data_IF_610757059252
#
_entry.id   IF_610757059252
#
_cell.length_a   1.000
_cell.length_b   1.000
_cell.length_c   1.000
_cell.angle_alpha   90.00
_cell.angle_beta   90.00
_cell.angle_gamma   90.00
#
_symmetry.space_group_name_H-M   'P 1'
#
loop_
_entity.id
_entity.type
_entity.pdbx_description
1 polymer ?
#
# COMPACT_ATOMS: atom_id res chain seq x y z
N UNK A 1 28.70 -11.38 -1.85
CA UNK A 1 27.87 -10.61 -0.56
C UNK A 1 27.04 -9.76 -1.19
N UNK A 2 26.86 -8.71 -1.57
CA UNK A 2 26.27 -7.36 -1.85
C UNK A 2 25.22 -7.31 -3.04
N UNK A 3 25.90 -8.64 -4.01
CA UNK A 3 25.00 -8.98 -5.22
C UNK A 3 23.16 -9.72 -4.32
N UNK A 4 23.52 -10.35 -3.32
CA UNK A 4 22.12 -11.14 -3.41
C UNK A 4 21.45 -10.14 -2.49
N UNK A 5 22.25 -8.97 -1.69
CA UNK A 5 20.96 -7.83 -1.36
C UNK A 5 20.43 -6.85 -2.30
N UNK A 6 21.07 -6.67 -3.25
CA UNK A 6 20.44 -5.83 -4.29
C UNK A 6 19.29 -6.59 -5.31
N UNK A 7 19.57 -8.27 -5.40
CA UNK A 7 18.79 -8.74 -6.22
C UNK A 7 17.13 -9.04 -5.63
N UNK A 8 17.43 -9.10 -4.27
CA UNK A 8 16.49 -9.06 -3.12
C UNK A 8 15.59 -7.67 -3.11
N UNK A 9 16.23 -7.23 -3.06
CA UNK A 9 15.58 -5.49 -2.80
C UNK A 9 14.88 -5.25 -4.47
N UNK A 10 15.84 -5.56 -6.05
CA UNK A 10 15.11 -5.52 -6.90
C UNK A 10 14.07 -6.20 -7.17
N UNK A 11 13.90 -7.49 -6.73
CA UNK A 11 12.59 -8.31 -6.76
C UNK A 11 11.19 -7.60 -6.08
N UNK A 12 11.57 -7.56 -4.58
CA UNK A 12 10.66 -6.77 -3.43
C UNK A 12 10.18 -5.94 -3.89
N UNK A 13 11.08 -4.81 -4.90
CA UNK A 13 10.71 -3.40 -5.13
C UNK A 13 9.51 -3.87 -6.43
N UNK A 14 9.53 -5.10 -7.15
CA UNK A 14 8.97 -5.14 -8.42
C UNK A 14 7.43 -6.24 -8.21
N UNK A 15 7.61 -6.45 -7.27
CA UNK A 15 6.50 -7.24 -6.49
C UNK A 15 5.38 -6.26 -5.09
N UNK A 16 6.26 -5.13 -4.78
CA UNK A 16 5.38 -3.90 -4.06
C UNK A 16 4.80 -3.41 -5.25
N UNK A 17 5.51 -2.74 -5.79
CA UNK A 17 4.73 -1.93 -7.68
C UNK A 17 3.82 -2.27 -7.91
N UNK A 18 3.75 -3.78 -8.13
CA UNK A 18 2.52 -5.18 -8.53
C UNK A 18 1.67 -4.45 -7.54
N UNK A 19 1.59 -4.86 -6.51
CA UNK A 19 0.71 -5.28 -5.02
C UNK A 19 0.30 -3.57 -5.13
N UNK A 20 0.42 -2.35 -5.07
CA UNK A 20 0.18 -1.42 -5.62
C UNK A 20 -0.55 -1.00 -6.24
N UNK A 21 -0.77 -1.77 -7.48
CA UNK A 21 -1.20 -1.15 -8.61
C UNK A 21 -2.27 -2.18 -8.54
N UNK A 22 -2.33 -3.14 -7.86
CA UNK A 22 -3.95 -4.10 -7.63
C UNK A 22 -4.69 -4.19 -6.70
N UNK A 23 -3.83 -2.73 -5.42
CA UNK A 23 -4.37 -2.30 -4.22
C UNK A 23 -5.19 -0.77 -5.04
N UNK A 24 -4.98 -0.26 -5.10
CA UNK A 24 -5.16 0.87 -6.26
C UNK A 24 -6.16 0.27 -7.26
N UNK A 25 -6.15 -0.49 -8.19
CA UNK A 25 -7.12 -0.97 -9.15
C UNK A 25 -8.62 -1.36 -8.60
N UNK A 26 -8.37 -2.12 -7.03
CA UNK A 26 -9.47 -2.57 -6.08
C UNK A 26 -10.06 -1.79 -5.17
N UNK A 27 -9.07 -0.33 -4.62
CA UNK A 27 -9.87 0.75 -4.38
C UNK A 27 -10.95 1.62 -5.48
N UNK A 28 -10.56 1.73 -6.78
CA UNK A 28 -11.03 2.34 -7.62
C UNK A 28 -12.25 1.45 -7.73
N UNK A 29 -12.48 -0.12 -8.05
CA UNK A 29 -13.77 -0.51 -7.85
C UNK A 29 -14.77 -0.47 -6.89
N UNK A 30 -14.28 0.48 -5.73
CA UNK A 30 -15.03 0.68 -4.41
C UNK A 30 -15.97 2.12 -4.93
N UNK A 31 -15.28 2.54 -5.65
CA UNK A 31 -15.96 3.72 -5.95
C UNK A 31 -16.80 3.90 -7.48
N UNK A 32 -16.44 2.96 -8.07
CA UNK A 32 -17.63 2.62 -9.12
C UNK A 32 -18.54 2.18 -8.95
N UNK A 33 -18.76 1.75 -7.73
CA UNK A 33 -20.00 0.26 -7.69
C UNK A 33 -21.10 1.29 -6.31
N UNK A 34 -21.75 1.37 -7.03
CA UNK A 34 -22.47 2.34 -5.94
C UNK A 34 -23.47 1.74 -4.57
N UNK A 35 -23.08 0.48 -4.76
CA UNK A 35 -23.58 -0.40 -3.28
C UNK A 35 -22.45 -0.26 -2.11
N UNK A 36 -21.33 -0.21 -2.79
CA UNK A 36 -19.70 0.03 -1.84
C UNK A 36 -20.19 1.24 -1.38
N UNK A 37 -20.31 2.35 -1.28
CA UNK A 37 -20.84 3.46 -0.64
C UNK A 37 -20.04 3.59 0.77
N UNK A 38 -20.30 2.35 1.96
CA UNK A 38 -20.13 2.25 3.25
C UNK A 38 -18.67 2.15 3.37
N UNK A 39 -17.84 1.68 2.04
CA UNK A 39 -16.69 1.10 2.04
C UNK A 39 -15.40 2.44 1.43
N UNK A 40 -16.16 4.02 0.98
CA UNK A 40 -15.39 4.62 0.48
C UNK A 40 -14.46 5.48 1.50
N UNK A 41 -15.05 5.81 2.06
CA UNK A 41 -13.99 6.68 3.59
C UNK A 41 -13.29 6.01 3.38
N UNK A 42 -12.34 4.33 3.83
CA UNK A 42 -11.49 3.14 3.58
C UNK A 42 -11.01 3.50 2.65
N UNK A 43 -11.21 3.29 1.44
CA UNK A 43 -10.54 3.39 0.12
C UNK A 43 -10.04 4.50 -0.30
N UNK A 44 -10.46 6.05 0.48
CA UNK A 44 -9.67 6.78 0.56
C UNK A 44 -8.50 7.27 0.85
N UNK A 45 -8.92 6.59 2.49
CA UNK A 45 -7.50 6.50 3.12
C UNK A 45 -6.60 5.16 2.74
N UNK A 46 -6.73 4.39 1.86
CA UNK A 46 -6.38 3.06 1.31
C UNK A 46 -5.22 4.10 0.07
N UNK A 47 -5.92 5.10 -0.30
CA UNK A 47 -5.28 5.47 -1.70
C UNK A 47 -4.21 6.68 -1.13
N UNK A 48 -4.85 7.25 0.18
CA UNK A 48 -3.67 8.06 0.94
C UNK A 48 -2.34 7.86 0.96
N UNK A 49 -2.43 6.61 1.87
CA UNK A 49 -1.44 5.49 2.33
C UNK A 49 -0.56 4.71 0.85
N UNK A 50 -1.51 4.65 -0.07
CA UNK A 50 -0.63 3.93 -1.19
C UNK A 50 0.10 4.98 -1.70
N UNK A 51 -0.34 6.07 -2.07
CA UNK A 51 0.48 6.96 -2.97
C UNK A 51 1.82 7.64 -1.74
N UNK A 52 1.39 7.84 -0.33
CA UNK A 52 2.37 7.86 0.50
C UNK A 52 3.23 6.75 0.41
N UNK A 53 3.16 5.65 0.47
CA UNK A 53 3.68 4.47 0.37
C UNK A 53 4.69 4.40 -1.18
N UNK A 54 4.32 4.66 -2.18
CA UNK A 54 4.93 4.77 -3.67
C UNK A 54 5.90 5.97 -3.50
N UNK A 55 5.90 7.06 -2.56
CA UNK A 55 6.17 8.03 -2.41
C UNK A 55 8.04 8.16 -1.66
N UNK A 56 7.60 7.57 -0.21
CA UNK A 56 8.43 6.61 0.27
C UNK A 56 9.33 5.98 -0.13
N UNK A 57 8.60 4.60 -0.81
CA UNK A 57 9.60 4.02 -1.79
C UNK A 57 10.56 4.15 -2.66
N UNK A 58 10.09 5.23 -3.24
CA UNK A 58 10.58 6.26 -4.43
C UNK A 58 12.12 7.09 -3.51
N UNK A 59 11.72 7.63 -2.59
CA UNK A 59 12.52 8.49 -2.27
C UNK A 59 14.02 7.64 -1.00
N UNK A 60 13.39 6.20 -0.92
CA UNK A 60 14.38 5.21 -0.40
C UNK A 60 15.11 4.78 -1.63
N UNK A 61 14.68 4.63 -2.47
CA UNK A 61 15.62 4.10 -3.72
C UNK A 61 16.87 5.08 -4.00
N UNK A 62 16.16 6.31 -4.18
CA UNK A 62 17.01 7.34 -4.39
C UNK A 62 18.12 8.09 -3.15
N UNK A 63 18.05 7.77 -1.93
CA UNK A 63 18.65 8.55 -0.83
C UNK A 63 19.61 6.97 -0.06
N UNK A 64 19.81 6.03 -0.10
CA UNK A 64 20.69 4.87 -0.07
C UNK A 64 19.36 3.94 1.26
N UNK A 65 18.35 4.41 1.38
CA UNK A 65 17.26 3.81 2.16
C UNK A 65 17.59 4.02 3.98
N UNK A 66 17.38 5.35 3.56
CA UNK A 66 17.81 6.00 5.34
C UNK A 66 16.71 5.22 6.59
N UNK A 67 17.22 5.07 7.69
CA UNK A 67 16.44 4.39 9.00
C UNK A 67 15.21 5.44 9.27
N UNK A 68 15.06 6.27 8.96
CA UNK A 68 14.00 6.77 9.62
C UNK A 68 12.99 6.90 8.13
N UNK A 69 13.19 7.45 7.04
CA UNK A 69 12.22 6.59 5.76
C UNK A 69 11.76 4.73 5.95
N UNK A 70 12.82 3.90 6.38
CA UNK A 70 12.49 2.63 6.83
C UNK A 70 11.28 2.48 7.64
N UNK A 71 11.51 3.20 8.53
CA UNK A 71 10.22 3.26 9.98
C UNK A 71 9.09 3.50 9.35
N UNK A 72 9.00 4.97 8.95
CA UNK A 72 7.97 5.17 8.02
C UNK A 72 7.64 4.45 6.71
N UNK A 73 7.94 3.80 6.22
CA UNK A 73 7.60 2.66 5.37
C UNK A 73 6.73 1.53 5.86
N UNK A 74 7.17 0.88 7.06
CA UNK A 74 7.02 0.40 7.59
C UNK A 74 5.84 0.30 8.28
N UNK A 75 5.58 1.79 9.12
CA UNK A 75 4.62 1.90 9.37
C UNK A 75 3.14 2.48 8.20
N UNK A 76 3.62 3.09 7.52
CA UNK A 76 2.64 2.84 6.34
C UNK A 76 2.23 1.46 5.55
N UNK A 77 2.96 0.49 5.73
CA UNK A 77 2.75 -1.00 5.05
C UNK A 77 2.55 -1.43 6.33
N UNK A 78 2.27 -1.47 7.68
CA UNK A 78 1.00 -1.77 8.24
C UNK A 78 0.13 -0.59 8.55
N UNK A 79 -0.46 0.53 8.41
CA UNK A 79 -1.64 1.36 7.97
C UNK A 79 -2.24 0.88 6.85
N UNK A 80 -2.03 0.30 5.65
CA UNK A 80 -1.86 -0.64 4.67
C UNK A 80 -2.70 -1.71 4.89
N UNK A 81 -2.09 -2.38 5.86
CA UNK A 81 -3.03 -3.52 5.96
C UNK A 81 -3.85 -3.44 6.97
N UNK A 82 -3.83 -2.63 7.88
CA UNK A 82 -4.70 -1.96 9.10
C UNK A 82 -6.09 -1.45 8.00
N UNK A 83 -5.90 -1.00 7.06
CA UNK A 83 -7.15 0.04 6.04
C UNK A 83 -7.53 -1.13 5.46
N UNK A 84 -7.04 -2.14 4.62
CA UNK A 84 -7.70 -3.86 4.14
C UNK A 84 -8.62 -4.44 5.10
N UNK A 85 -7.60 -4.51 6.12
CA UNK A 85 -8.62 -5.52 7.24
C UNK A 85 -10.10 -4.46 7.71
N UNK A 86 -9.78 -3.46 7.62
CA UNK A 86 -11.30 -2.48 8.34
C UNK A 86 -11.87 -2.58 6.61
N UNK A 87 -11.39 -2.78 5.38
CA UNK A 87 -12.82 -2.36 4.46
C UNK A 87 -13.02 -3.41 4.12
N UNK A 88 -12.58 -5.17 4.46
CA UNK A 88 -13.02 -6.36 4.69
C UNK A 88 -14.01 -6.61 5.87
N UNK A 89 -13.92 -6.08 7.04
CA UNK A 89 -14.92 -6.07 8.17
C UNK A 89 -16.35 -5.28 7.96
N UNK A 90 -15.80 -4.00 7.14
CA UNK A 90 -16.87 -3.63 7.22
C UNK A 90 -17.65 -4.10 6.00
N UNK A 91 -17.22 -4.55 5.10
CA UNK A 91 -17.83 -5.38 3.70
C UNK A 91 -18.64 -6.84 4.54
N UNK A 92 -18.12 -7.12 5.26
CA UNK A 92 -18.99 -8.62 6.06
C UNK A 92 -20.14 -8.12 7.03
N UNK A 93 -20.00 -6.82 7.62
CA UNK A 93 -20.90 -6.32 8.36
C UNK A 93 -22.16 -5.99 7.90
N UNK A 94 -22.37 -5.98 6.26
CA UNK A 94 -22.98 -5.07 5.21
C UNK A 94 -23.95 -6.05 4.97
N UNK A 95 -23.41 -7.52 5.03
CA UNK A 95 -24.37 -8.90 4.46
C UNK A 95 -25.26 -9.21 5.86
#
# INVERSE_FOLDING_TARGET
LPFAITEIARVHGSVVVIFLLLVTLFGTQIFLHPETKALQPWARLLALVVVGQAALGWTQYFTGVPEILVGLHIAGATALWATLVKIWLTAAGSS
#
